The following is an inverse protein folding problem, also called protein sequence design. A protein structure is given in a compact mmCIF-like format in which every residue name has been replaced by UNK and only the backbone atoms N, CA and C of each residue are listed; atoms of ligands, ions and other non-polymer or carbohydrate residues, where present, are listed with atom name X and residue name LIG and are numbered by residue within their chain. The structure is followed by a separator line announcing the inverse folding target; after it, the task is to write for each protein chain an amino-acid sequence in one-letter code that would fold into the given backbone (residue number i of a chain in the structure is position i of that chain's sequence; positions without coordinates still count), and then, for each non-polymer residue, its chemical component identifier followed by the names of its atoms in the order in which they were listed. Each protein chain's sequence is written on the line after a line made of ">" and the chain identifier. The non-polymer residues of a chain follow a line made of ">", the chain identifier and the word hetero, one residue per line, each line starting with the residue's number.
data_IF_493807014169
#
_entry.id   IF_493807014169
#
_cell.length_a   1.000
_cell.length_b   1.000
_cell.length_c   1.000
_cell.angle_alpha   90.00
_cell.angle_beta   90.00
_cell.angle_gamma   90.00
#
_symmetry.space_group_name_H-M   'P 1'
#
loop_
_entity.id
_entity.type
_entity.pdbx_description
1 polymer ?
#
# COMPACT_ATOMS: atom_id res chain seq x y z
N UNK A 1 -10.14 -5.37 -33.02
CA UNK A 1 -10.43 -4.87 -31.60
C UNK A 1 -10.09 -5.15 -30.75
N UNK A 2 -9.78 -6.92 -30.46
CA UNK A 2 -9.52 -7.74 -28.82
C UNK A 2 -7.89 -6.77 -28.96
N UNK A 3 -7.16 -7.04 -29.51
CA UNK A 3 -5.85 -6.66 -30.09
C UNK A 3 -5.36 -5.34 -30.08
N UNK A 4 -6.07 -3.68 -30.32
CA UNK A 4 -6.17 -2.85 -30.26
C UNK A 4 -6.35 -1.97 -28.59
N UNK A 5 -7.31 -3.30 -27.94
CA UNK A 5 -7.65 -3.18 -26.60
C UNK A 5 -6.29 -3.65 -25.42
N UNK A 6 -5.82 -4.62 -26.40
CA UNK A 6 -4.79 -4.91 -25.01
C UNK A 6 -3.51 -4.09 -25.05
N UNK A 7 -2.77 -3.68 -26.67
CA UNK A 7 -2.01 -2.78 -26.61
C UNK A 7 -2.26 -1.02 -25.10
N UNK A 8 -3.71 -0.90 -26.02
CA UNK A 8 -4.10 0.42 -24.91
C UNK A 8 -4.25 -0.13 -23.85
N UNK A 9 -4.54 -1.18 -22.91
CA UNK A 9 -4.45 -1.84 -21.59
C UNK A 9 -2.70 -1.74 -20.67
N UNK A 10 -1.93 -2.49 -22.63
CA UNK A 10 -0.73 -2.43 -21.80
C UNK A 10 0.16 -1.33 -21.80
N UNK A 11 -0.62 -0.25 -22.07
CA UNK A 11 0.51 1.34 -21.71
C UNK A 11 0.79 1.45 -20.13
N UNK A 12 -0.44 1.71 -19.57
CA UNK A 12 -0.17 2.12 -17.89
C UNK A 12 1.17 1.15 -17.10
N UNK A 13 0.76 -0.68 -17.43
CA UNK A 13 1.64 -1.21 -17.23
C UNK A 13 3.14 -1.18 -17.70
N UNK A 14 3.41 -0.40 -18.83
CA UNK A 14 4.35 -0.18 -19.69
C UNK A 14 5.08 1.35 -18.72
N UNK A 15 4.18 2.03 -17.98
CA UNK A 15 4.69 3.33 -17.57
C UNK A 15 4.74 3.49 -16.25
N UNK A 16 4.12 2.42 -15.41
CA UNK A 16 4.13 2.17 -13.68
C UNK A 16 4.21 0.96 -13.58
N UNK A 17 5.31 0.76 -12.57
CA UNK A 17 5.84 0.06 -11.88
C UNK A 17 5.36 -0.85 -11.16
N UNK A 18 3.86 -0.99 -11.41
CA UNK A 18 3.04 -1.68 -10.50
C UNK A 18 2.07 -2.68 -11.18
N UNK A 19 2.40 -3.71 -10.78
CA UNK A 19 2.19 -5.13 -11.45
C UNK A 19 0.45 -5.25 -11.66
N UNK A 20 -0.10 -4.89 -10.56
CA UNK A 20 -1.83 -4.02 -10.40
C UNK A 20 -2.07 -4.19 -12.24
N UNK A 21 -1.26 -3.41 -12.86
CA UNK A 21 -1.94 -3.13 -14.37
C UNK A 21 -2.16 -4.12 -14.92
N UNK A 22 -1.53 -5.40 -14.84
CA UNK A 22 -1.62 -6.71 -15.50
C UNK A 22 -3.00 -7.06 -15.48
N UNK A 23 -3.82 -6.78 -14.16
CA UNK A 23 -5.12 -7.30 -14.11
C UNK A 23 -6.25 -7.54 -15.25
N UNK A 24 -6.46 -6.07 -15.71
CA UNK A 24 -7.69 -6.10 -16.46
C UNK A 24 -6.81 -6.76 -18.18
N UNK A 25 -5.35 -7.28 -18.45
CA UNK A 25 -5.34 -7.47 -19.65
C UNK A 25 -5.68 -9.46 -19.45
N UNK A 26 -5.73 -9.67 -17.87
CA UNK A 26 -6.01 -11.31 -17.94
C UNK A 26 -7.01 -11.74 -18.78
N UNK A 27 -8.31 -11.58 -19.20
CA UNK A 27 -9.38 -12.02 -19.85
C UNK A 27 -9.11 -11.99 -21.35
N UNK A 28 -7.81 -11.03 -21.63
CA UNK A 28 -7.78 -11.08 -22.76
C UNK A 28 -6.52 -12.24 -23.13
N UNK A 29 -5.87 -12.14 -22.76
CA UNK A 29 -4.57 -13.16 -22.35
C UNK A 29 -4.99 -14.61 -21.99
N UNK A 30 -6.06 -14.98 -21.32
CA UNK A 30 -6.91 -16.04 -21.28
C UNK A 30 -7.25 -16.71 -22.31
N UNK A 31 -7.98 -16.13 -23.25
CA UNK A 31 -8.97 -16.04 -24.28
C UNK A 31 -7.64 -16.50 -25.53
N UNK A 32 -6.78 -15.83 -25.45
CA UNK A 32 -5.37 -16.10 -26.66
C UNK A 32 -5.02 -17.61 -26.43
N UNK A 33 -4.78 -17.44 -25.07
CA UNK A 33 -4.12 -18.61 -24.51
C UNK A 33 -4.58 -20.28 -24.97
N UNK A 34 -5.85 -19.96 -24.56
CA UNK A 34 -7.07 -21.04 -24.99
C UNK A 34 -7.49 -21.63 -26.13
N UNK A 35 -6.93 -20.55 -27.36
CA UNK A 35 -7.22 -21.16 -28.45
C UNK A 35 -6.18 -21.95 -29.34
N UNK A 36 -4.96 -21.98 -29.07
CA UNK A 36 -4.21 -22.89 -29.66
C UNK A 36 -4.07 -24.29 -28.81
N UNK A 37 -4.65 -23.98 -27.44
CA UNK A 37 -4.62 -25.12 -26.85
C UNK A 37 -5.69 -26.11 -26.96
N UNK A 38 -6.70 -25.20 -27.34
CA UNK A 38 -7.88 -26.00 -28.07
C UNK A 38 -7.84 -26.68 -29.56
N UNK A 39 -7.04 -26.09 -30.09
CA UNK A 39 -6.49 -26.43 -31.76
C UNK A 39 -5.69 -27.95 -31.42
N UNK A 40 -4.47 -27.68 -30.93
CA UNK A 40 -3.60 -28.81 -30.04
C UNK A 40 -4.77 -30.03 -29.82
N UNK A 41 -5.76 -29.77 -28.87
CA UNK A 41 -6.28 -30.96 -27.76
C UNK A 41 -7.27 -31.56 -28.87
N UNK A 42 -7.97 -30.55 -29.62
CA UNK A 42 -9.07 -30.99 -30.97
C UNK A 42 -8.53 -31.65 -32.07
N UNK A 43 -7.60 -30.94 -33.04
CA UNK A 43 -6.98 -31.47 -33.91
C UNK A 43 -5.60 -31.92 -33.96
N UNK A 44 -4.55 -32.01 -32.96
CA UNK A 44 -3.39 -32.20 -33.16
C UNK A 44 -2.45 -30.54 -33.75
N UNK A 45 -1.23 -31.18 -34.38
CA UNK A 45 -0.61 -29.84 -34.89
C UNK A 45 -0.91 -29.92 -36.41
N UNK A 46 -0.32 -28.92 -36.98
CA UNK A 46 -0.91 -29.00 -38.80
C UNK A 46 0.31 -29.95 -39.04
N UNK A 47 1.27 -30.88 -38.82
CA UNK A 47 2.03 -31.68 -39.31
C UNK A 47 1.76 -33.04 -38.52
N UNK A 48 1.29 -33.10 -37.31
CA UNK A 48 1.09 -34.49 -36.38
C UNK A 48 -0.01 -34.62 -36.18
N UNK A 49 -1.15 -35.88 -36.52
CA UNK A 49 -2.19 -35.95 -35.74
C UNK A 49 -1.76 -36.67 -34.54
N UNK A 50 -2.14 -36.23 -33.43
CA UNK A 50 -2.06 -36.62 -32.29
C UNK A 50 -3.10 -38.09 -31.60
N UNK A 51 -2.64 -39.12 -30.75
CA UNK A 51 -3.50 -39.54 -30.31
C UNK A 51 -4.19 -39.41 -29.01
N UNK A 52 -5.27 -40.29 -28.29
CA UNK A 52 -5.55 -39.52 -27.14
C UNK A 52 -4.96 -39.15 -26.19
N UNK A 53 -3.94 -40.52 -26.29
CA UNK A 53 -2.80 -40.12 -24.77
C UNK A 53 -1.59 -39.67 -24.93
N UNK A 54 -1.47 -38.75 -26.25
CA UNK A 54 -0.66 -37.43 -26.45
C UNK A 54 -1.57 -36.38 -26.31
N UNK A 55 -2.52 -35.99 -26.60
CA UNK A 55 -3.47 -34.96 -25.90
C UNK A 55 -3.20 -34.92 -24.41
N UNK A 56 -3.26 -35.54 -23.75
CA UNK A 56 -3.46 -35.92 -22.57
C UNK A 56 -2.40 -35.20 -22.14
N UNK A 57 -1.34 -36.19 -22.65
CA UNK A 57 -0.03 -35.54 -22.46
C UNK A 57 0.53 -34.49 -22.33
N UNK A 58 0.05 -33.60 -23.57
CA UNK A 58 0.85 -32.36 -23.53
C UNK A 58 -0.30 -31.65 -23.16
N UNK A 59 -1.48 -31.67 -22.53
CA UNK A 59 -2.36 -31.12 -21.45
C UNK A 59 -1.42 -30.91 -19.61
N UNK A 60 -1.39 -32.27 -19.62
CA UNK A 60 -0.34 -32.46 -18.57
C UNK A 60 0.89 -31.17 -18.57
N UNK A 61 1.68 -31.30 -19.26
CA UNK A 61 2.61 -30.87 -19.89
C UNK A 61 2.59 -29.43 -19.66
N UNK A 62 1.23 -28.48 -20.29
CA UNK A 62 0.87 -27.19 -20.24
C UNK A 62 0.77 -26.51 -18.91
N UNK A 63 -0.34 -27.70 -18.17
CA UNK A 63 -0.51 -27.27 -16.79
C UNK A 63 0.51 -27.10 -16.15
N UNK A 64 1.34 -28.88 -16.09
CA UNK A 64 2.92 -28.06 -15.09
C UNK A 64 3.47 -27.03 -15.80
N UNK A 65 3.58 -26.46 -16.86
CA UNK A 65 4.84 -25.31 -17.37
C UNK A 65 3.71 -23.89 -16.77
N UNK A 66 2.59 -24.11 -17.00
CA UNK A 66 1.64 -22.37 -16.07
C UNK A 66 1.59 -22.95 -14.52
N UNK A 67 2.28 -24.19 -14.03
CA UNK A 67 2.67 -24.05 -12.62
C UNK A 67 3.72 -23.78 -11.85
N UNK A 68 4.42 -24.03 -12.84
CA UNK A 68 6.48 -23.83 -12.88
C UNK A 68 6.60 -22.21 -13.04
N UNK A 69 5.34 -21.80 -14.07
CA UNK A 69 6.06 -20.57 -14.13
C UNK A 69 4.95 -19.52 -13.05
N UNK A 70 3.79 -20.05 -12.70
CA UNK A 70 3.57 -19.02 -11.94
C UNK A 70 3.90 -18.94 -10.30
N UNK A 71 5.11 -20.43 -9.74
CA UNK A 71 5.61 -20.48 -8.55
C UNK A 71 6.81 -19.38 -8.77
N UNK A 72 7.27 -19.67 -9.78
CA UNK A 72 8.61 -18.78 -10.11
C UNK A 72 8.61 -17.22 -10.30
N UNK A 73 7.15 -16.91 -10.78
CA UNK A 73 6.55 -15.69 -10.60
C UNK A 73 6.07 -15.42 -9.33
N UNK A 74 6.10 -16.09 -8.59
CA UNK A 74 5.56 -15.89 -7.27
C UNK A 74 6.69 -15.49 -6.22
N UNK A 75 7.43 -16.61 -6.11
CA UNK A 75 9.01 -16.92 -5.19
C UNK A 75 9.64 -15.54 -5.67
N UNK A 76 9.95 -14.78 -6.64
CA UNK A 76 11.04 -13.67 -7.42
C UNK A 76 12.10 -14.69 -7.75
N UNK A 77 12.26 -15.70 -8.71
CA UNK A 77 13.57 -16.25 -9.09
C UNK A 77 13.83 -15.26 -10.35
N UNK A 78 15.82 -14.31 -9.78
CA UNK A 78 15.92 -13.24 -10.08
C UNK A 78 15.29 -12.21 -10.30
N UNK A 79 15.54 -11.39 -11.27
CA UNK A 79 14.44 -9.82 -11.42
C UNK A 79 13.12 -10.02 -11.41
N UNK A 80 12.28 -10.99 -11.76
CA UNK A 80 10.87 -11.58 -12.35
C UNK A 80 10.34 -11.73 -11.12
N UNK A 81 9.11 -11.68 -10.82
CA UNK A 81 8.29 -11.86 -9.68
C UNK A 81 7.87 -10.84 -8.25
N UNK A 82 7.08 -11.49 -7.66
CA UNK A 82 6.49 -10.76 -6.51
C UNK A 82 7.27 -10.19 -5.74
N UNK A 83 7.46 -11.52 -5.18
CA UNK A 83 9.14 -11.37 -4.10
C UNK A 83 8.33 -12.41 -2.99
N UNK A 84 9.58 -12.94 -2.01
CA UNK A 84 8.82 -12.90 -0.83
C UNK A 84 8.50 -11.62 0.22
N UNK A 85 7.41 -11.40 0.30
CA UNK A 85 7.14 -10.37 1.57
C UNK A 85 8.09 -10.15 2.15
N UNK A 86 8.15 -8.80 2.29
CA UNK A 86 9.83 -7.89 3.15
C UNK A 86 8.96 -8.65 4.98
N UNK A 87 9.34 -9.58 4.77
CA UNK A 87 8.85 -9.98 6.59
C UNK A 87 9.35 -8.85 7.53
N UNK A 88 10.33 -8.34 7.41
CA UNK A 88 11.23 -7.53 8.46
C UNK A 88 10.88 -6.11 8.55
N UNK A 89 10.48 -5.59 7.10
CA UNK A 89 9.27 -4.22 6.72
C UNK A 89 8.19 -4.21 7.29
N UNK A 90 7.24 -5.33 7.23
CA UNK A 90 5.90 -5.25 7.40
C UNK A 90 5.55 -5.68 8.98
N UNK A 91 6.91 -6.37 9.68
CA UNK A 91 6.68 -5.92 11.11
C UNK A 91 6.44 -5.06 11.37
N UNK A 92 7.84 -3.98 11.45
CA UNK A 92 8.34 -3.23 11.72
C UNK A 92 7.27 -2.15 11.87
N UNK A 93 6.71 -1.89 10.82
CA UNK A 93 5.33 -1.66 10.05
C UNK A 93 4.16 -2.07 11.13
N UNK A 94 4.18 -3.40 11.41
CA UNK A 94 2.83 -3.39 12.39
C UNK A 94 3.26 -3.04 13.82
N UNK A 95 4.50 -3.10 14.38
CA UNK A 95 4.87 -2.72 15.24
C UNK A 95 4.89 -1.56 16.00
N UNK A 96 5.09 -0.24 14.99
CA UNK A 96 5.01 1.30 14.64
C UNK A 96 3.67 1.29 15.19
N UNK A 97 2.77 0.53 14.44
CA UNK A 97 1.21 0.97 14.27
C UNK A 97 0.47 0.34 16.01
N UNK A 98 1.14 -0.56 16.41
CA UNK A 98 1.16 -0.90 17.57
C UNK A 98 1.25 0.07 18.82
N UNK A 99 2.50 0.47 18.53
CA UNK A 99 2.90 1.64 19.63
C UNK A 99 2.35 3.01 19.02
N UNK A 100 1.51 3.12 17.86
CA UNK A 100 0.85 4.23 17.98
C UNK A 100 -0.76 4.20 18.59
N UNK A 101 -1.24 3.02 18.72
CA UNK A 101 -2.74 3.14 19.02
C UNK A 101 -2.48 2.86 20.09
N UNK A 102 -1.47 2.05 21.10
CA UNK A 102 -1.74 1.71 22.32
C UNK A 102 -1.24 3.32 23.41
N UNK A 103 -0.34 4.22 22.87
CA UNK A 103 0.18 5.77 24.02
C UNK A 103 -0.34 6.69 23.07
N UNK A 104 -1.06 6.81 21.65
CA UNK A 104 -1.49 7.78 21.25
C UNK A 104 -3.21 8.34 21.26
N UNK A 105 -3.46 9.09 21.26
CA UNK A 105 -5.30 9.73 20.74
C UNK A 105 -5.14 10.66 19.79
N UNK A 106 -5.93 10.29 18.52
CA UNK A 106 -6.01 11.92 17.53
C UNK A 106 -5.72 11.19 16.70
N UNK A 107 -6.09 12.41 15.87
CA UNK A 107 -5.87 12.67 14.33
C UNK A 107 -4.49 12.19 13.32
N UNK A 108 -4.12 11.30 12.67
CA UNK A 108 -2.55 11.23 12.19
C UNK A 108 -3.03 11.74 10.46
N UNK A 109 -2.10 12.48 9.86
CA UNK A 109 -2.07 12.72 8.86
C UNK A 109 -1.56 10.99 7.73
N UNK A 110 -2.92 11.01 7.09
CA UNK A 110 -2.46 9.94 5.89
C UNK A 110 -1.30 10.03 5.09
N UNK A 111 -0.68 9.64 4.79
CA UNK A 111 0.69 9.15 3.86
C UNK A 111 0.99 8.00 3.92
N UNK A 112 1.68 7.66 2.41
CA UNK A 112 1.19 6.38 1.65
C UNK A 112 1.86 5.62 2.54
N UNK A 113 2.53 5.19 3.41
CA UNK A 113 3.21 4.23 3.32
C UNK A 113 3.30 4.38 5.42
N UNK A 114 2.87 5.12 6.16
CA UNK A 114 3.58 5.75 7.53
C UNK A 114 2.11 4.80 8.29
N UNK A 115 0.88 4.45 7.72
CA UNK A 115 0.11 4.35 8.83
C UNK A 115 -0.73 3.07 7.98
N UNK A 116 -0.19 1.79 6.84
CA UNK A 116 -0.80 0.93 6.09
C UNK A 116 -1.53 0.00 6.98
N UNK A 117 -0.66 -0.34 8.27
CA UNK A 117 -1.74 -1.19 9.20
C UNK A 117 -2.50 -0.57 10.06
N UNK A 118 -2.45 0.46 10.41
CA UNK A 118 -3.38 1.53 10.95
C UNK A 118 -4.99 0.84 11.32
N UNK A 119 -5.66 0.59 10.06
CA UNK A 119 -7.12 -0.39 10.33
C UNK A 119 -6.73 -1.95 10.90
N UNK A 120 -5.73 -2.33 10.03
CA UNK A 120 -5.23 -3.62 10.40
C UNK A 120 -5.60 -3.48 12.02
N UNK A 121 -4.50 -3.00 12.48
CA UNK A 121 -4.29 -3.25 14.32
C UNK A 121 -5.71 -2.82 15.07
N UNK A 122 -6.32 -1.57 14.52
CA UNK A 122 -7.07 -1.24 15.42
C UNK A 122 -8.36 -1.96 15.58
N UNK A 123 -8.25 -3.24 14.11
CA UNK A 123 -10.10 -3.73 14.10
C UNK A 123 -9.25 -5.42 14.82
N UNK A 124 -7.81 -5.45 14.72
CA UNK A 124 -7.73 -6.78 15.51
C UNK A 124 -6.98 -6.71 17.18
N UNK A 125 -6.71 -5.73 17.63
CA UNK A 125 -6.19 -5.10 19.29
C UNK A 125 -7.46 -5.35 20.57
N UNK A 126 -8.58 -5.41 19.85
CA UNK A 126 -9.76 -5.69 20.41
C UNK A 126 -10.43 -7.56 20.41
N UNK A 127 -9.87 -8.03 21.79
CA UNK A 127 -10.19 -9.61 21.52
C UNK A 127 -11.55 -9.85 21.06
N UNK A 128 -12.69 -9.25 21.23
CA UNK A 128 -14.41 -9.40 20.77
C UNK A 128 -14.27 -8.79 19.72
N UNK A 129 -13.58 -8.41 18.85
CA UNK A 129 -13.55 -7.96 17.58
C UNK A 129 -14.38 -9.39 16.14
N UNK A 130 -15.51 -9.30 16.68
CA UNK A 130 -16.39 -10.13 15.47
C UNK A 130 -16.31 -8.74 14.33
N UNK A 131 -15.82 -9.68 13.63
CA UNK A 131 -16.26 -9.33 11.70
C UNK A 131 -17.33 -8.89 11.17
N UNK A 132 -18.40 -10.10 12.05
CA UNK A 132 -19.96 -9.33 11.65
C UNK A 132 -20.23 -7.91 11.94
N UNK A 133 -19.10 -7.40 13.30
CA UNK A 133 -20.10 -6.38 14.35
C UNK A 133 -19.42 -5.01 13.25
N UNK A 134 -19.01 -5.30 12.40
CA UNK A 134 -17.91 -3.78 11.38
C UNK A 134 -19.33 -3.79 10.26
N UNK A 135 -19.49 -2.74 10.18
CA UNK A 135 -20.52 -1.87 9.69
C UNK A 135 -19.36 -1.23 8.46
N UNK A 136 -20.00 -1.45 7.10
CA UNK A 136 -19.33 -1.29 6.23
C UNK A 136 -19.85 0.98 6.39
N UNK A 137 -18.86 1.78 5.43
CA UNK A 137 -18.54 3.04 5.38
C UNK A 137 -19.78 3.35 4.75
N UNK A 138 -20.57 2.59 4.09
CA UNK A 138 -21.85 3.23 3.15
C UNK A 138 -22.97 3.36 3.85
N UNK A 139 -23.21 4.31 4.78
CA UNK A 139 -24.10 5.15 5.40
C UNK A 139 -24.15 6.14 5.03
N UNK A 140 -25.27 6.89 5.52
CA UNK A 140 -25.32 8.58 5.36
C UNK A 140 -24.31 9.28 5.52
N UNK A 141 -23.46 8.40 6.51
CA UNK A 141 -21.83 8.95 7.04
C UNK A 141 -20.91 8.53 5.87
N UNK A 142 -20.14 9.81 5.14
CA UNK A 142 -19.34 9.63 4.24
C UNK A 142 -17.62 8.91 4.67
N UNK A 143 -17.67 9.66 6.22
CA UNK A 143 -16.61 9.24 6.80
C UNK A 143 -16.89 8.22 8.31
N UNK A 144 -17.45 7.22 8.17
CA UNK A 144 -17.75 6.26 9.55
C UNK A 144 -16.47 6.19 10.57
N UNK A 145 -15.41 6.50 10.15
CA UNK A 145 -14.15 6.81 10.91
C UNK A 145 -14.16 8.23 11.59
N UNK A 146 -15.71 8.30 12.39
CA UNK A 146 -15.07 9.99 13.09
C UNK A 146 -14.52 9.60 14.04
N UNK A 147 -13.60 10.42 14.55
CA UNK A 147 -12.65 10.24 15.88
C UNK A 147 -13.61 9.80 17.16
N UNK A 148 -13.47 8.45 17.68
CA UNK A 148 -13.82 8.27 19.15
C UNK A 148 -12.62 8.66 20.04
N UNK A 149 -13.27 9.07 21.04
CA UNK A 149 -11.77 9.28 21.89
C UNK A 149 -10.98 7.99 22.38
N UNK A 150 -10.04 8.12 22.55
CA UNK A 150 -8.88 7.35 22.61
C UNK A 150 -8.60 6.11 21.60
N UNK A 151 -9.23 6.79 20.47
CA UNK A 151 -8.83 5.87 18.68
C UNK A 151 -7.27 6.91 18.17
N UNK A 152 -6.92 6.24 17.28
CA UNK A 152 -5.91 6.52 16.39
C UNK A 152 -6.66 6.50 15.26
N UNK A 153 -7.21 8.10 14.58
CA UNK A 153 -7.25 8.04 13.22
C UNK A 153 -7.28 8.65 12.64
N UNK A 154 -6.77 8.12 10.79
CA UNK A 154 -6.53 8.88 9.73
C UNK A 154 -7.19 9.81 9.23
N UNK A 155 -6.59 11.17 9.08
CA UNK A 155 -7.08 11.89 7.80
C UNK A 155 -6.59 12.45 6.59
N UNK A 156 -7.04 12.93 5.58
CA UNK A 156 -6.21 13.67 4.72
C UNK A 156 -6.11 15.04 4.63
N UNK A 157 -5.36 15.86 4.34
CA UNK A 157 -4.97 17.31 4.69
C UNK A 157 -4.46 17.77 3.36
N UNK A 158 -4.47 18.80 2.79
CA UNK A 158 -4.01 19.43 1.50
C UNK A 158 -3.53 20.68 2.38
N UNK A 159 -2.27 20.72 1.56
CA UNK A 159 -1.08 21.67 1.57
C UNK A 159 0.02 21.33 0.88
N UNK A 160 0.64 22.76 0.45
CA UNK A 160 1.48 23.13 -0.50
C UNK A 160 3.13 23.36 0.24
N UNK A 161 2.80 24.06 1.71
CA UNK A 161 3.95 23.71 2.79
C UNK A 161 3.50 23.38 3.85
N UNK A 162 4.64 22.51 5.02
CA UNK A 162 4.35 22.62 6.15
C UNK A 162 3.08 23.53 6.75
N UNK A 163 3.11 24.74 6.74
CA UNK A 163 2.56 25.65 7.46
C UNK A 163 1.26 25.99 6.90
N UNK A 164 1.06 25.51 6.19
CA UNK A 164 -0.27 26.03 4.91
C UNK A 164 -1.31 24.33 5.74
N UNK A 165 -0.48 23.19 5.42
CA UNK A 165 -0.59 21.80 6.02
C UNK A 165 -1.34 21.80 7.48
N UNK A 166 -0.39 22.10 8.25
CA UNK A 166 -0.54 22.10 10.01
C UNK A 166 -2.04 23.15 9.91
N UNK A 167 -2.19 24.58 9.16
CA UNK A 167 -2.86 25.62 9.39
C UNK A 167 -4.31 25.14 9.02
N UNK A 168 -4.17 23.82 7.89
CA UNK A 168 -5.61 23.31 7.24
C UNK A 168 -5.86 22.19 8.03
N UNK A 169 -5.04 21.37 8.59
CA UNK A 169 -4.87 19.84 9.46
C UNK A 169 -6.17 20.30 10.81
N UNK A 170 -5.34 21.64 11.00
CA UNK A 170 -6.19 21.92 12.55
C UNK A 170 -7.52 22.41 12.43
N UNK A 171 -7.94 23.03 11.53
CA UNK A 171 -9.53 22.99 11.46
C UNK A 171 -9.90 21.46 11.46
N UNK A 172 -9.65 20.53 11.19
CA UNK A 172 -10.45 19.48 11.28
C UNK A 172 -9.42 17.80 11.99
N UNK A 173 -8.72 18.78 13.22
CA UNK A 173 -8.16 18.16 14.64
C UNK A 173 -6.80 16.96 14.00
N UNK A 174 -6.15 17.67 13.08
CA UNK A 174 -4.57 16.75 12.93
C UNK A 174 -3.70 17.21 13.88
N UNK A 175 -3.30 16.05 14.52
CA UNK A 175 -2.73 16.63 15.95
C UNK A 175 -1.08 15.30 15.29
N UNK A 176 -1.07 14.34 14.52
CA UNK A 176 0.06 13.99 14.49
C UNK A 176 0.62 13.79 13.18
N UNK A 177 1.78 14.08 12.24
CA UNK A 177 2.14 13.17 11.11
C UNK A 177 3.42 11.98 11.34
N UNK A 178 3.59 11.47 10.57
CA UNK A 178 4.82 11.00 10.34
C UNK A 178 5.37 11.07 9.20
N UNK A 179 6.65 10.72 8.98
CA UNK A 179 7.72 10.84 8.05
C UNK A 179 8.30 10.03 7.60
N UNK A 180 8.48 9.56 6.35
CA UNK A 180 9.89 8.48 5.90
C UNK A 180 10.59 8.80 5.77
N UNK A 181 11.82 8.62 5.74
CA UNK A 181 13.31 8.69 5.38
C UNK A 181 13.08 8.65 3.70
N UNK A 182 12.31 8.06 2.91
CA UNK A 182 12.18 8.02 2.01
C UNK A 182 11.27 9.32 1.26
N UNK A 183 10.99 9.68 2.11
CA UNK A 183 10.20 11.28 1.63
C UNK A 183 8.80 10.55 1.13
N UNK A 184 7.64 11.65 0.88
CA UNK A 184 7.01 11.27 0.37
C UNK A 184 6.01 12.05 -0.73
N UNK A 185 5.75 11.38 -2.06
CA UNK A 185 5.40 11.55 -3.42
C UNK A 185 4.39 12.35 -2.74
N UNK A 186 2.67 12.72 -1.87
CA UNK A 186 2.07 13.42 -1.92
C UNK A 186 2.34 14.38 -0.91
N UNK A 187 3.37 14.91 -0.06
CA UNK A 187 4.15 15.53 0.39
C UNK A 187 5.46 15.74 0.53
N UNK A 188 5.98 16.12 -0.70
CA UNK A 188 7.61 16.51 -0.91
C UNK A 188 8.77 17.38 0.15
N UNK A 189 7.53 18.23 0.36
CA UNK A 189 7.94 19.57 1.31
C UNK A 189 8.37 19.17 2.75
N UNK A 190 7.44 17.95 3.16
CA UNK A 190 7.94 17.22 4.49
C UNK A 190 9.41 16.64 4.41
N UNK A 191 9.95 16.29 3.39
CA UNK A 191 11.24 15.70 3.83
C UNK A 191 12.16 16.36 4.39
N UNK A 192 12.31 17.72 4.42
CA UNK A 192 13.51 18.68 5.47
C UNK A 192 12.81 18.18 6.86
N UNK A 193 11.76 18.06 7.11
CA UNK A 193 11.41 18.31 8.68
C UNK A 193 12.29 16.28 9.07
N UNK A 194 12.44 15.82 8.51
CA UNK A 194 12.96 14.53 8.57
C UNK A 194 14.51 14.45 9.42
N UNK A 195 15.40 15.68 8.30
CA UNK A 195 16.15 15.62 8.72
C UNK A 195 16.37 17.15 9.48
N UNK A 196 15.87 17.35 9.48
CA UNK A 196 16.43 19.11 9.99
C UNK A 196 15.18 19.43 11.16
N UNK A 197 15.20 18.81 12.16
CA UNK A 197 13.94 18.93 13.30
C UNK A 197 13.59 19.95 13.80
N UNK A 198 15.21 20.69 13.94
CA UNK A 198 15.61 21.95 14.93
C UNK A 198 15.21 23.14 14.26
N UNK A 199 14.81 22.89 13.06
CA UNK A 199 14.22 23.70 11.66
C UNK A 199 12.84 23.82 12.46
N UNK A 200 11.71 22.95 12.88
CA UNK A 200 10.43 23.11 13.28
C UNK A 200 10.30 22.54 14.63
N UNK A 201 10.56 23.58 15.26
CA UNK A 201 10.77 23.21 17.16
C UNK A 201 9.17 23.27 17.33
N UNK A 202 7.88 23.33 16.54
CA UNK A 202 6.80 23.35 17.26
C UNK A 202 6.35 21.44 16.59
N UNK A 203 7.01 21.08 16.07
CA UNK A 203 6.79 19.11 15.58
C UNK A 203 7.66 18.91 16.82
N UNK A 204 6.57 17.76 17.37
CA UNK A 204 7.53 17.14 19.22
C UNK A 204 7.45 15.95 18.48
N UNK A 205 8.33 15.47 18.66
CA UNK A 205 9.38 14.02 18.46
C UNK A 205 8.30 13.04 18.89
N UNK A 206 7.47 12.31 18.77
CA UNK A 206 7.10 10.68 19.75
C UNK A 206 7.38 9.47 18.64
N UNK A 207 8.31 9.63 17.65
CA UNK A 207 8.80 8.11 17.43
C UNK A 207 10.13 8.62 16.91
N UNK A 208 10.65 7.57 16.62
CA UNK A 208 12.44 7.74 16.08
C UNK A 208 12.69 6.03 15.53
N UNK A 209 12.05 5.91 14.37
CA UNK A 209 12.31 4.46 13.86
C UNK A 209 13.97 3.65 14.34
N UNK A 210 15.16 5.04 14.23
CA UNK A 210 16.59 4.55 14.39
C UNK A 210 16.48 4.63 15.73
N UNK A 211 16.09 5.53 17.02
CA UNK A 211 16.29 5.01 17.85
C UNK A 211 15.64 3.52 18.45
N UNK A 212 14.50 3.56 17.63
CA UNK A 212 14.22 2.07 18.53
C UNK A 212 14.46 0.70 17.55
N UNK A 213 15.61 0.87 17.03
CA UNK A 213 16.69 0.13 16.47
C UNK A 213 15.93 -0.51 14.80
N UNK A 214 15.06 -0.30 14.11
CA UNK A 214 14.58 -0.71 13.03
C UNK A 214 15.37 -0.50 11.78
N UNK A 215 15.16 -1.21 11.18
CA UNK A 215 16.49 -1.76 9.83
C UNK A 215 15.51 -1.37 8.93
N UNK A 216 14.63 -1.47 8.51
CA UNK A 216 14.00 -1.54 6.81
C UNK A 216 13.15 -0.24 6.89
N UNK A 217 11.74 -0.22 7.94
CA UNK A 217 10.95 0.85 8.25
C UNK A 217 11.82 2.10 8.98
N UNK A 218 12.15 3.01 7.91
CA UNK A 218 12.94 4.66 8.19
C UNK A 218 12.05 5.78 8.05
N UNK A 219 11.30 5.71 9.84
CA UNK A 219 10.32 6.83 9.36
C UNK A 219 10.71 8.05 11.20
N UNK A 220 10.05 8.93 11.23
CA UNK A 220 9.88 9.73 12.46
C UNK A 220 8.13 10.48 12.63
N UNK A 221 7.77 10.34 13.65
CA UNK A 221 6.42 10.85 14.20
C UNK A 221 6.39 11.59 14.75
N UNK A 222 5.87 12.89 14.98
CA UNK A 222 5.59 14.05 15.53
C UNK A 222 4.33 14.42 15.79
N UNK A 223 4.00 15.08 17.37
CA UNK A 223 3.10 15.75 17.49
C UNK A 223 2.98 17.31 17.39
N UNK A 224 1.99 17.69 17.05
CA UNK A 224 2.01 19.26 16.49
C UNK A 224 1.46 19.78 17.94
N UNK A 225 2.85 20.93 18.01
CA UNK A 225 2.46 21.93 19.25
C UNK A 225 1.83 23.07 18.32
N UNK A 226 -0.02 23.25 18.67
CA UNK A 226 -0.31 24.52 17.69
C UNK A 226 0.29 25.90 18.58
N UNK A 227 0.39 25.49 20.06
CA UNK A 227 0.59 26.84 20.54
C UNK A 227 2.08 27.15 19.89
N UNK A 228 3.32 26.53 19.85
CA UNK A 228 4.68 27.00 19.72
C UNK A 228 4.47 27.54 17.97
N UNK A 229 3.46 26.91 17.36
CA UNK A 229 3.23 26.25 16.01
C UNK A 229 2.82 28.55 15.55
N UNK A 230 1.60 28.64 16.46
CA UNK A 230 1.00 29.95 16.21
C UNK A 230 2.54 31.25 16.96
N UNK A 231 2.97 30.88 18.00
CA UNK A 231 3.73 31.83 18.34
C UNK A 231 5.27 31.86 17.64
N UNK A 232 5.20 31.22 16.90
CA UNK A 232 6.49 31.55 15.94
C UNK A 232 5.95 32.05 14.63
N UNK A 233 5.03 31.57 14.24
CA UNK A 233 3.87 32.22 12.77
C UNK A 233 4.01 33.60 12.92
N UNK A 234 3.26 34.51 14.61
CA UNK A 234 2.94 35.41 14.30
C UNK A 234 4.28 36.61 14.99
N UNK A 235 5.80 35.73 14.97
CA UNK A 235 6.99 36.41 15.45
C UNK A 235 7.63 37.02 13.98
N UNK A 236 7.18 35.96 12.79
CA UNK A 236 7.71 36.28 11.78
C UNK A 236 7.00 36.81 10.84
#
# INVERSE_FOLDING_TARGET
>A
MILILIVVLAIPFAIIDERRFLFPLFPFVIILSTIPIQRVTNYGLSTFSFNERQKSVFLVIVVGVVLLLSATFTMKVGEFGYGLPNSVLEHEKIEFTKYLVENFDGRILHDEDVIDYLVYVSLTQDDNADFKEFKSPRGKDPYPDLYEPGKVVELQVNGKTIEELITNGETIGLKYIGILEKGSYFFPFMNDLYYNEEKYPYMEKIFDSNEMNYKEFKMKAFEINYEKFYLIKNKG
#
